data_IF_754973339222
#
_entry.id   IF_754973339222
#
_cell.length_a   1.000
_cell.length_b   1.000
_cell.length_c   1.000
_cell.angle_alpha   90.00
_cell.angle_beta   90.00
_cell.angle_gamma   90.00
#
_symmetry.space_group_name_H-M   'P 1'
#
loop_
_entity.id
_entity.type
_entity.pdbx_description
1 polymer ?
#
# COMPACT_ATOMS: atom_id res chain seq x y z
N UNK A 1 9.07 42.39 -24.24
CA UNK A 1 10.72 42.32 -23.56
C UNK A 1 11.19 40.83 -23.59
N UNK A 2 12.04 40.93 -24.80
CA UNK A 2 12.46 39.36 -25.27
C UNK A 2 13.51 39.22 -24.38
N UNK A 3 13.48 37.85 -23.89
CA UNK A 3 14.23 37.61 -22.75
C UNK A 3 15.69 36.94 -23.53
N UNK A 4 16.65 37.40 -23.60
CA UNK A 4 17.94 37.64 -24.04
C UNK A 4 18.39 36.21 -23.73
N UNK A 5 18.35 34.83 -24.26
CA UNK A 5 19.24 33.70 -24.84
C UNK A 5 20.78 34.31 -24.13
N UNK A 6 21.06 32.96 -22.72
CA UNK A 6 22.77 33.50 -22.37
C UNK A 6 23.45 33.24 -23.37
N UNK A 7 24.22 34.37 -24.57
CA UNK A 7 25.30 34.49 -25.46
C UNK A 7 26.03 33.74 -24.57
N UNK A 8 26.77 32.63 -25.26
CA UNK A 8 28.10 31.81 -25.53
C UNK A 8 29.10 32.74 -26.24
N UNK A 9 28.76 33.82 -26.15
CA UNK A 9 29.91 35.09 -26.98
C UNK A 9 31.19 35.02 -25.84
N UNK A 10 31.66 33.60 -26.37
CA UNK A 10 33.38 33.69 -26.08
C UNK A 10 33.72 34.95 -25.42
N UNK A 11 34.54 34.69 -24.50
CA UNK A 11 35.29 35.07 -23.29
C UNK A 11 37.15 34.08 -23.31
N UNK A 12 37.90 33.90 -24.50
CA UNK A 12 38.41 32.81 -24.60
C UNK A 12 38.67 31.63 -23.84
N UNK A 13 38.68 31.00 -25.36
CA UNK A 13 38.44 29.37 -25.06
C UNK A 13 40.10 28.99 -24.15
N UNK A 14 40.84 29.11 -23.76
CA UNK A 14 42.08 29.20 -23.50
C UNK A 14 42.04 28.76 -21.00
N UNK A 15 40.56 29.81 -21.51
CA UNK A 15 40.32 30.13 -19.46
C UNK A 15 39.25 28.34 -19.48
N UNK A 16 38.84 27.77 -20.35
CA UNK A 16 38.03 26.41 -20.36
C UNK A 16 39.13 25.45 -20.11
N UNK A 17 40.24 25.51 -21.02
CA UNK A 17 41.15 24.37 -20.76
C UNK A 17 42.31 24.92 -20.15
N UNK A 18 42.37 23.25 -19.44
CA UNK A 18 43.61 23.20 -18.31
C UNK A 18 44.56 22.21 -18.64
N UNK A 19 45.98 22.77 -18.83
CA UNK A 19 46.91 21.92 -19.55
C UNK A 19 46.77 20.48 -18.25
N UNK A 20 47.37 19.65 -19.13
CA UNK A 20 48.04 18.67 -18.29
C UNK A 20 48.99 18.56 -17.37
N UNK A 21 50.00 19.58 -17.47
CA UNK A 21 51.01 19.88 -16.49
C UNK A 21 50.61 20.93 -15.03
N UNK A 22 49.13 21.74 -15.62
CA UNK A 22 48.21 22.25 -14.38
C UNK A 22 47.20 21.68 -13.08
N UNK A 23 46.73 20.37 -13.89
CA UNK A 23 46.47 19.27 -13.70
C UNK A 23 47.49 18.48 -12.83
N UNK A 24 48.24 18.07 -13.16
CA UNK A 24 49.52 17.79 -12.39
C UNK A 24 50.13 18.72 -11.41
N UNK A 25 50.14 19.84 -11.56
CA UNK A 25 50.96 20.63 -10.48
C UNK A 25 49.79 20.94 -9.41
N UNK A 26 48.43 20.49 -9.58
CA UNK A 26 47.38 20.93 -8.75
C UNK A 26 47.36 19.56 -8.20
N UNK A 27 47.22 18.39 -8.81
CA UNK A 27 47.25 17.45 -7.61
C UNK A 27 48.37 17.26 -6.59
N UNK A 28 49.69 17.70 -7.17
CA UNK A 28 50.82 17.53 -6.07
C UNK A 28 50.87 18.64 -5.10
N UNK A 29 50.28 19.60 -5.48
CA UNK A 29 50.26 21.13 -4.67
C UNK A 29 49.01 20.00 -3.50
N UNK A 30 47.97 19.82 -4.03
CA UNK A 30 47.02 19.04 -2.93
C UNK A 30 47.11 17.82 -2.06
N UNK A 31 48.32 16.83 -2.80
CA UNK A 31 49.21 15.73 -1.81
C UNK A 31 50.20 16.34 -0.97
N UNK A 32 50.43 17.18 -1.18
CA UNK A 32 51.79 18.00 -0.39
C UNK A 32 50.76 18.24 0.83
N UNK A 33 49.73 19.57 0.82
CA UNK A 33 48.70 19.91 2.07
C UNK A 33 48.18 18.58 2.31
N UNK A 34 48.09 17.84 1.81
CA UNK A 34 47.10 16.50 2.74
C UNK A 34 47.97 15.85 3.24
N UNK A 35 49.27 15.62 3.05
CA UNK A 35 50.10 14.75 3.68
C UNK A 35 51.20 15.52 4.77
N UNK A 36 50.95 16.81 4.55
CA UNK A 36 51.61 17.97 5.74
C UNK A 36 50.29 17.77 6.20
N UNK A 37 48.88 17.76 6.58
CA UNK A 37 47.84 17.98 7.31
C UNK A 37 48.13 16.52 8.26
N UNK A 38 48.34 15.45 7.48
CA UNK A 38 48.50 14.45 8.29
C UNK A 38 49.79 14.06 9.27
N UNK A 39 51.08 14.64 8.80
CA UNK A 39 52.35 14.59 9.38
C UNK A 39 51.82 15.35 10.84
N UNK A 40 51.26 16.44 10.71
CA UNK A 40 50.63 17.52 11.76
C UNK A 40 49.71 16.92 12.96
N UNK A 41 48.98 15.88 12.28
CA UNK A 41 48.53 14.83 13.09
C UNK A 41 49.21 13.67 13.78
N UNK A 42 50.29 13.27 13.32
CA UNK A 42 51.24 12.65 14.02
C UNK A 42 50.73 10.91 13.34
N UNK A 43 49.98 11.06 12.09
CA UNK A 43 49.59 10.00 11.71
C UNK A 43 49.66 9.59 10.12
N UNK A 44 50.32 8.59 9.63
CA UNK A 44 50.71 8.42 8.03
C UNK A 44 49.32 9.00 7.89
N UNK A 45 49.30 9.30 6.51
CA UNK A 45 48.51 9.75 5.00
C UNK A 45 47.80 7.91 5.12
N UNK A 46 46.40 8.06 5.06
CA UNK A 46 45.96 6.53 4.24
C UNK A 46 46.37 6.43 2.81
N UNK A 47 46.22 5.08 2.51
CA UNK A 47 46.92 4.62 1.06
C UNK A 47 45.63 5.40 0.09
N UNK A 48 46.06 6.25 -0.93
CA UNK A 48 45.35 7.35 -1.45
C UNK A 48 44.12 5.94 -2.43
N UNK A 49 42.76 6.20 -2.93
CA UNK A 49 42.04 5.67 -3.06
C UNK A 49 42.44 5.72 -4.74
N UNK A 50 43.01 4.30 -5.19
CA UNK A 50 43.40 3.82 -6.89
C UNK A 50 42.38 4.31 -7.51
N UNK A 51 42.22 4.92 -8.65
CA UNK A 51 41.83 5.51 -9.42
C UNK A 51 40.72 4.59 -10.18
N UNK A 52 39.66 4.91 -9.87
CA UNK A 52 38.59 3.08 -10.23
C UNK A 52 39.20 2.30 -11.50
N UNK A 53 39.51 1.67 -11.57
CA UNK A 53 39.73 0.88 -12.82
C UNK A 53 39.51 1.31 -13.95
N UNK A 54 39.82 1.56 -15.52
CA UNK A 54 39.32 2.12 -16.04
C UNK A 54 38.09 1.48 -16.86
N UNK A 55 36.63 1.84 -16.53
CA UNK A 55 35.31 1.31 -16.59
C UNK A 55 35.40 1.51 -18.52
N UNK A 56 35.48 0.20 -18.78
CA UNK A 56 35.32 0.40 -20.15
C UNK A 56 33.66 0.09 -21.20
N UNK A 57 32.66 0.52 -19.88
CA UNK A 57 31.23 0.96 -20.55
C UNK A 57 31.39 2.00 -21.03
N UNK A 58 30.26 2.62 -21.95
CA UNK A 58 30.31 3.70 -22.69
C UNK A 58 29.64 5.10 -21.90
N UNK A 59 30.00 6.37 -22.23
CA UNK A 59 30.03 7.14 -21.21
C UNK A 59 28.18 7.50 -21.29
N UNK A 60 27.87 7.05 -22.47
CA UNK A 60 26.13 6.92 -22.19
C UNK A 60 25.42 5.69 -21.18
N UNK A 61 26.07 4.67 -21.30
CA UNK A 61 25.97 3.30 -20.26
C UNK A 61 26.04 3.89 -18.76
N UNK A 62 27.33 4.30 -18.54
CA UNK A 62 27.17 5.31 -17.19
C UNK A 62 26.46 6.12 -16.26
N UNK A 63 25.79 7.03 -17.62
CA UNK A 63 24.87 8.28 -17.46
C UNK A 63 23.50 7.43 -17.01
N UNK A 64 23.35 6.43 -17.93
CA UNK A 64 22.30 5.39 -17.75
C UNK A 64 21.92 4.90 -16.71
N UNK A 65 23.55 4.45 -16.09
CA UNK A 65 23.34 3.63 -14.86
C UNK A 65 23.24 5.07 -13.65
N UNK A 66 24.05 6.05 -13.72
CA UNK A 66 23.49 7.12 -12.69
C UNK A 66 22.41 7.43 -12.33
N UNK A 67 21.61 7.61 -13.27
CA UNK A 67 20.05 8.02 -13.12
C UNK A 67 19.30 6.86 -12.94
N UNK A 68 19.19 5.80 -13.07
CA UNK A 68 18.67 4.69 -12.69
C UNK A 68 19.54 4.51 -11.15
N UNK A 69 20.36 4.48 -10.72
CA UNK A 69 20.84 4.38 -9.50
C UNK A 69 19.55 5.51 -8.39
N UNK A 70 20.10 6.99 -9.20
CA UNK A 70 19.47 7.97 -8.10
C UNK A 70 17.73 7.65 -8.25
N UNK A 71 17.24 6.78 -8.99
CA UNK A 71 15.86 6.57 -9.04
C UNK A 71 15.17 5.82 -8.12
N UNK A 72 16.26 4.41 -8.52
CA UNK A 72 15.69 3.44 -7.16
C UNK A 72 16.32 4.43 -5.87
N UNK A 73 17.42 5.03 -5.49
CA UNK A 73 17.72 5.71 -4.39
C UNK A 73 16.18 6.32 -3.55
N UNK A 74 15.90 7.15 -4.70
CA UNK A 74 14.45 7.89 -4.55
C UNK A 74 13.15 7.41 -4.18
N UNK A 75 12.98 5.62 -4.90
CA UNK A 75 12.05 5.19 -5.35
C UNK A 75 12.04 4.53 -3.42
N UNK A 76 13.56 3.83 -2.98
CA UNK A 76 13.12 3.33 -1.93
C UNK A 76 13.53 4.05 -0.55
N UNK A 77 13.75 5.78 -0.77
CA UNK A 77 13.14 6.56 0.00
C UNK A 77 11.41 6.69 0.23
N UNK A 78 11.32 6.70 -0.85
CA UNK A 78 10.00 7.37 -1.20
C UNK A 78 8.82 5.82 -0.72
N UNK A 79 9.08 4.52 -1.12
CA UNK A 79 8.33 3.44 -0.75
C UNK A 79 8.08 2.92 0.44
N UNK A 80 8.81 3.71 1.34
CA UNK A 80 8.22 3.34 2.81
C UNK A 80 7.40 4.64 3.14
N UNK A 81 8.08 6.03 2.63
CA UNK A 81 6.78 7.00 2.87
C UNK A 81 6.02 6.76 2.41
N UNK A 82 5.48 6.20 1.44
CA UNK A 82 3.89 6.12 0.86
C UNK A 82 3.53 4.94 1.65
N UNK A 83 3.64 3.49 2.57
CA UNK A 83 3.01 2.60 3.04
C UNK A 83 2.59 3.45 4.01
N UNK A 84 2.75 3.92 4.71
CA UNK A 84 2.42 4.55 6.15
C UNK A 84 2.26 6.35 5.58
N UNK A 85 0.52 6.25 5.57
CA UNK A 85 -0.20 7.56 5.13
C UNK A 85 -0.99 8.12 6.53
N UNK A 86 -1.39 9.38 6.67
CA UNK A 86 -2.11 9.36 7.91
C UNK A 86 -3.63 8.91 6.56
N UNK A 87 -4.69 8.47 7.10
CA UNK A 87 -6.28 8.51 6.40
C UNK A 87 -6.44 9.55 6.37
N UNK A 88 -7.47 10.04 5.50
CA UNK A 88 -7.86 10.99 4.93
C UNK A 88 -9.09 11.36 5.36
N UNK A 89 -10.02 12.17 5.64
CA UNK A 89 -11.07 12.31 6.61
C UNK A 89 -12.38 11.65 6.29
N UNK A 90 -12.20 11.28 4.32
CA UNK A 90 -12.55 10.71 4.12
C UNK A 90 -13.30 9.02 4.21
N UNK A 91 -11.55 8.73 4.46
CA UNK A 91 -11.40 6.96 4.35
C UNK A 91 -11.82 6.63 6.03
N UNK A 92 -11.84 7.56 7.17
CA UNK A 92 -12.08 7.39 8.49
C UNK A 92 -13.62 7.13 8.47
N UNK A 93 -14.15 7.56 7.83
CA UNK A 93 -16.21 8.18 7.75
C UNK A 93 -16.26 6.77 6.92
N UNK A 94 -15.57 6.38 5.77
CA UNK A 94 -16.53 5.21 5.35
C UNK A 94 -15.83 4.09 6.02
N UNK A 95 -14.58 4.16 6.87
CA UNK A 95 -14.20 2.90 8.29
C UNK A 95 -15.63 3.08 9.16
N UNK A 96 -16.04 4.16 9.40
CA UNK A 96 -16.88 3.75 10.55
C UNK A 96 -18.03 3.67 9.78
N UNK A 97 -18.61 4.17 8.74
CA UNK A 97 -19.84 3.22 8.12
C UNK A 97 -19.86 2.13 8.15
N UNK A 98 -18.81 1.52 7.29
CA UNK A 98 -18.39 0.14 7.53
C UNK A 98 -18.55 -0.69 8.62
N UNK A 99 -18.37 0.07 10.25
CA UNK A 99 -17.92 -0.53 11.05
C UNK A 99 -19.61 -0.78 11.81
N UNK A 100 -20.31 0.65 11.07
CA UNK A 100 -21.91 0.40 11.75
C UNK A 100 -23.32 -0.10 11.23
N UNK A 101 -22.34 -0.40 9.49
CA UNK A 101 -22.90 -1.53 9.29
C UNK A 101 -23.36 -2.98 9.74
N UNK A 102 -21.81 -3.03 10.25
CA UNK A 102 -21.26 -4.36 10.74
C UNK A 102 -22.15 -4.46 11.70
N UNK A 103 -21.90 -3.62 12.75
CA UNK A 103 -22.72 -3.68 13.77
C UNK A 103 -24.31 -3.97 13.69
N UNK A 104 -24.83 -2.99 12.80
CA UNK A 104 -26.52 -3.05 12.11
C UNK A 104 -26.78 -4.18 11.93
N UNK A 105 -26.31 -5.20 11.18
CA UNK A 105 -26.42 -6.40 10.82
C UNK A 105 -26.45 -7.64 11.97
N UNK A 106 -25.40 -7.79 12.57
CA UNK A 106 -25.09 -7.85 14.05
C UNK A 106 -26.21 -8.19 14.86
N UNK A 107 -26.67 -6.74 15.27
CA UNK A 107 -27.69 -6.58 16.34
C UNK A 107 -28.80 -6.92 15.59
N UNK A 108 -29.22 -6.61 14.27
CA UNK A 108 -30.98 -6.74 13.71
C UNK A 108 -30.74 -8.78 13.85
N UNK A 109 -29.78 -9.36 13.48
CA UNK A 109 -29.60 -10.98 13.42
C UNK A 109 -29.78 -11.39 14.80
N UNK A 110 -29.59 -10.88 15.79
CA UNK A 110 -29.34 -11.31 17.22
C UNK A 110 -30.50 -11.14 17.81
N UNK A 111 -31.25 -9.59 17.04
CA UNK A 111 -32.88 -9.56 17.42
C UNK A 111 -34.17 -10.22 17.08
N UNK A 112 -33.46 -10.44 15.67
CA UNK A 112 -34.29 -12.50 15.22
C UNK A 112 -34.28 -13.49 16.11
N UNK A 113 -33.09 -13.50 15.93
CA UNK A 113 -32.51 -14.99 17.14
C UNK A 113 -33.13 -14.66 18.34
N UNK A 114 -32.85 -13.79 18.69
CA UNK A 114 -33.99 -13.42 19.88
C UNK A 114 -35.51 -13.48 20.47
N UNK A 115 -36.17 -13.01 19.03
CA UNK A 115 -37.28 -12.98 18.76
C UNK A 115 -37.69 -14.55 18.71
N UNK A 116 -37.16 -15.44 18.06
CA UNK A 116 -37.63 -16.65 17.79
C UNK A 116 -37.07 -17.58 19.26
N UNK A 117 -36.19 -17.72 19.50
CA UNK A 117 -35.81 -18.09 20.81
C UNK A 117 -37.03 -17.76 21.74
N UNK A 118 -37.36 -16.66 21.76
CA UNK A 118 -38.68 -16.54 22.91
C UNK A 118 -39.93 -16.45 22.93
N UNK A 119 -39.93 -16.53 21.90
CA UNK A 119 -41.03 -17.83 20.92
C UNK A 119 -41.72 -19.10 20.86
N UNK A 120 -40.41 -19.29 20.66
CA UNK A 120 -39.81 -21.12 21.28
C UNK A 120 -40.21 -21.33 22.53
N UNK A 121 -39.74 -20.50 23.56
CA UNK A 121 -40.02 -20.53 25.01
C UNK A 121 -41.14 -20.21 25.27
N UNK A 122 -41.86 -19.92 24.77
CA UNK A 122 -43.31 -19.22 24.95
C UNK A 122 -44.59 -20.33 24.67
N UNK A 123 -43.98 -20.86 23.00
CA UNK A 123 -44.42 -22.20 22.67
C UNK A 123 -44.67 -23.24 23.62
N UNK A 124 -43.52 -23.32 24.07
CA UNK A 124 -42.98 -24.59 24.58
C UNK A 124 -43.84 -24.98 26.28
N UNK A 125 -43.49 -23.54 27.00
CA UNK A 125 -44.26 -23.22 28.18
C UNK A 125 -45.91 -23.31 27.73
N UNK A 126 -46.51 -22.71 27.23
CA UNK A 126 -47.24 -22.96 26.69
C UNK A 126 -48.55 -24.38 26.45
N UNK A 127 -47.41 -25.62 25.97
CA UNK A 127 -47.86 -26.82 25.76
C UNK A 127 -47.22 -27.46 26.92
N UNK A 128 -46.50 -27.18 27.76
CA UNK A 128 -46.48 -27.31 29.19
C UNK A 128 -47.94 -27.29 30.09
N UNK A 129 -47.92 -26.23 29.95
CA UNK A 129 -49.48 -25.84 30.80
C UNK A 129 -50.47 -26.56 30.63
N UNK A 130 -50.79 -26.54 28.99
CA UNK A 130 -52.11 -27.25 28.33
C UNK A 130 -52.07 -28.70 28.88
N UNK A 131 -50.40 -29.26 28.81
CA UNK A 131 -50.37 -31.18 29.28
C UNK A 131 -50.92 -30.95 30.40
N UNK A 132 -50.54 -30.03 31.57
CA UNK A 132 -50.56 -29.95 32.82
C UNK A 132 -51.89 -29.38 33.31
N UNK A 133 -52.33 -28.45 32.93
CA UNK A 133 -54.00 -28.37 33.09
C UNK A 133 -54.99 -27.98 31.86
N UNK A 134 -55.58 -29.37 31.25
CA UNK A 134 -56.46 -29.48 30.05
C UNK A 134 -57.56 -28.77 30.32
N UNK A 135 -58.01 -28.29 29.10
CA UNK A 135 -59.05 -27.09 28.94
C UNK A 135 -60.31 -27.92 29.40
N UNK A 136 -61.11 -27.35 29.40
CA UNK A 136 -62.98 -28.30 29.96
C UNK A 136 -63.03 -28.81 28.63
N UNK A 137 -63.00 -29.84 28.33
CA UNK A 137 -63.24 -30.71 27.09
C UNK A 137 -65.36 -30.49 26.87
N UNK A 138 -65.48 -29.57 26.06
CA UNK A 138 -66.74 -29.86 25.46
C UNK A 138 -66.64 -30.93 24.46
N UNK A 139 -67.42 -32.08 24.91
CA UNK A 139 -67.53 -33.39 24.18
C UNK A 139 -68.40 -33.61 23.29
N UNK A 140 -67.93 -33.47 22.05
CA UNK A 140 -68.24 -34.44 20.75
C UNK A 140 -67.65 -35.54 20.44
N UNK A 141 -67.83 -36.70 20.32
CA UNK A 141 -66.79 -37.63 20.13
C UNK A 141 -66.77 -37.77 18.12
N UNK A 142 -65.13 -38.32 18.11
CA UNK A 142 -65.32 -39.85 17.20
C UNK A 142 -63.71 -39.82 16.73
N UNK A 143 -63.00 -40.59 16.63
CA UNK A 143 -62.29 -41.40 16.39
C UNK A 143 -62.29 -41.74 15.06
N UNK A 144 -60.96 -42.57 14.16
CA UNK A 144 -59.70 -42.65 13.95
C UNK A 144 -58.32 -42.69 13.05
N UNK A 145 -57.54 -43.16 13.42
CA UNK A 145 -56.50 -43.67 13.26
C UNK A 145 -55.12 -42.73 12.07
N UNK A 146 -53.68 -43.12 12.23
CA UNK A 146 -52.75 -43.43 11.83
C UNK A 146 -52.13 -42.11 11.08
N UNK A 147 -50.95 -41.96 10.66
CA UNK A 147 -49.17 -42.31 10.48
C UNK A 147 -48.42 -41.71 11.12
N UNK A 148 -47.93 -42.02 12.11
CA UNK A 148 -46.41 -41.45 12.87
C UNK A 148 -45.11 -41.75 11.93
N UNK A 149 -45.01 -41.26 10.50
CA UNK A 149 -43.78 -40.89 9.90
C UNK A 149 -43.80 -40.15 9.32
N UNK A 150 -43.00 -39.03 9.65
CA UNK A 150 -42.63 -37.87 8.37
C UNK A 150 -41.26 -37.82 9.03
N UNK A 151 -40.51 -38.08 8.01
CA UNK A 151 -38.81 -38.68 8.21
C UNK A 151 -38.14 -37.07 8.73
N UNK A 152 -37.41 -36.91 9.77
CA UNK A 152 -36.33 -35.83 9.41
C UNK A 152 -35.10 -36.26 8.22
N UNK A 153 -35.24 -35.24 7.34
CA UNK A 153 -34.50 -35.26 6.58
C UNK A 153 -33.04 -34.51 6.84
N UNK A 154 -31.44 -35.23 7.99
CA UNK A 154 -31.11 -34.54 7.78
C UNK A 154 -29.96 -34.40 6.23
N UNK A 155 -29.71 -32.68 6.11
CA UNK A 155 -29.16 -32.95 5.40
C UNK A 155 -27.21 -33.12 5.53
N UNK A 156 -26.88 -33.97 4.90
CA UNK A 156 -25.14 -34.28 5.20
C UNK A 156 -24.34 -33.21 3.75
N UNK A 157 -23.65 -32.26 4.37
CA UNK A 157 -22.79 -31.76 3.19
C UNK A 157 -21.81 -32.60 3.23
N UNK A 158 -20.80 -33.11 2.06
CA UNK A 158 -19.96 -33.71 1.98
C UNK A 158 -18.80 -32.54 1.95
N UNK A 159 -17.84 -31.93 2.66
CA UNK A 159 -16.99 -31.44 2.79
C UNK A 159 -15.40 -32.29 1.63
N UNK A 160 -15.61 -32.16 0.14
CA UNK A 160 -14.56 -32.34 -0.23
C UNK A 160 -12.88 -31.58 -0.60
N UNK A 161 -12.48 -31.93 -0.19
CA UNK A 161 -10.87 -30.51 0.20
C UNK A 161 -10.36 -30.50 -1.40
N UNK A 162 -9.54 -28.72 -1.24
CA UNK A 162 -8.78 -28.05 -2.09
C UNK A 162 -9.14 -28.53 -3.57
N UNK A 163 -8.98 -26.80 -3.92
CA UNK A 163 -9.01 -26.44 -5.13
C UNK A 163 -8.15 -25.08 -4.94
N UNK A 164 -6.57 -24.09 -5.23
CA UNK A 164 -6.28 -23.13 -5.41
C UNK A 164 -6.75 -22.13 -5.82
N UNK A 165 -6.58 -20.81 -5.46
CA UNK A 165 -7.26 -19.31 -6.32
C UNK A 165 -6.57 -19.28 -7.15
N UNK A 166 -6.83 -19.21 -8.50
CA UNK A 166 -6.61 -18.77 -9.68
C UNK A 166 -6.86 -16.99 -9.51
N UNK A 167 -6.30 -16.09 -9.50
CA UNK A 167 -6.19 -14.64 -9.68
C UNK A 167 -6.68 -14.55 -11.15
N UNK A 168 -8.04 -14.29 -11.98
CA UNK A 168 -8.16 -12.95 -13.07
C UNK A 168 -8.73 -11.86 -12.54
N UNK A 169 -7.92 -11.12 -12.99
CA UNK A 169 -7.86 -9.36 -12.88
C UNK A 169 -8.16 -9.27 -14.63
N UNK A 170 -9.47 -8.76 -14.82
CA UNK A 170 -9.26 -7.90 -16.02
C UNK A 170 -8.85 -6.66 -16.42
N UNK A 171 -7.86 -6.79 -17.08
CA UNK A 171 -7.35 -5.62 -17.90
C UNK A 171 -7.94 -4.81 -18.26
N UNK A 172 -8.28 -3.36 -17.92
CA UNK A 172 -8.98 -2.29 -18.48
C UNK A 172 -8.66 -1.10 -17.49
N UNK A 173 -7.90 -0.57 -18.64
CA UNK A 173 -6.96 0.70 -17.84
C UNK A 173 -7.22 1.73 -19.51
N UNK A 174 -8.32 2.08 -19.83
CA UNK A 174 -8.66 3.37 -20.96
C UNK A 174 -7.70 4.53 -20.49
N UNK A 175 -6.25 4.66 -21.36
CA UNK A 175 -5.60 5.93 -21.58
C UNK A 175 -6.61 7.10 -21.28
N UNK A 176 -6.28 7.81 -20.26
CA UNK A 176 -6.55 9.23 -20.62
C UNK A 176 -5.57 9.96 -20.31
N UNK A 177 -5.15 10.81 -21.65
CA UNK A 177 -3.90 11.57 -20.96
C UNK A 177 -4.52 13.01 -20.81
N UNK A 178 -4.45 13.44 -19.36
CA UNK A 178 -4.82 14.52 -18.88
C UNK A 178 -3.34 15.37 -18.05
N UNK A 179 -2.73 15.72 -18.53
CA UNK A 179 -1.45 16.62 -18.14
C UNK A 179 -1.43 17.91 -17.09
N UNK A 180 -1.20 17.72 -15.84
CA UNK A 180 -1.76 19.13 -15.23
C UNK A 180 -0.61 20.45 -15.66
N UNK A 181 -1.21 21.17 -16.01
CA UNK A 181 -0.47 22.99 -16.00
C UNK A 181 -0.29 23.34 -14.90
N UNK A 182 1.06 23.10 -14.80
CA UNK A 182 1.82 23.62 -13.59
C UNK A 182 1.19 25.64 -13.56
N UNK A 183 0.61 25.98 -13.00
CA UNK A 183 0.53 27.52 -13.07
C UNK A 183 1.70 28.17 -12.29
N UNK A 184 2.90 28.67 -12.51
CA UNK A 184 3.83 29.81 -12.58
C UNK A 184 3.64 30.52 -11.74
N UNK A 185 3.49 30.89 -10.25
CA UNK A 185 3.34 32.25 -9.59
C UNK A 185 4.38 33.37 -10.40
N UNK A 186 3.57 33.99 -10.80
CA UNK A 186 4.24 35.45 -10.98
C UNK A 186 4.93 36.41 -9.79
N UNK A 187 6.01 36.26 -9.82
CA UNK A 187 6.56 37.41 -8.16
C UNK A 187 6.79 39.14 -9.26
N UNK A 188 5.86 39.94 -8.64
CA UNK A 188 6.04 41.18 -8.89
C UNK A 188 7.24 42.01 -8.51
N UNK A 189 8.01 42.48 -9.87
CA UNK A 189 9.16 43.54 -9.61
C UNK A 189 9.15 44.79 -8.96
#
# INVERSE_FOLDING_TARGET
>A
MEEGVPSVSVTGVASRFVSQSDIEAAKTRKEEQWRAAYARLGQEPPPQPVDDAYDGRSLAEKLAANRVAKQEEWEEQMKLSNQFRALEEDEITFLDSIRERQAEEERLRKAEDGAELSGFRKAVAARENAINNPPPVISQLTPPKKDAKKALKGVIVKRGAKAQPSTKVPSDYKTSDDHPETKRRKISS
#
